data_IF_641050848549
#
_entry.id   IF_641050848549
#
_cell.length_a   1.000
_cell.length_b   1.000
_cell.length_c   1.000
_cell.angle_alpha   90.00
_cell.angle_beta   90.00
_cell.angle_gamma   90.00
#
_symmetry.space_group_name_H-M   'P 1'
#
loop_
_entity.id
_entity.type
_entity.pdbx_description
1 polymer ?
#
# COMPACT_ATOMS: atom_id res chain seq x y z
N UNK A 1 20.37 67.16 26.41
CA UNK A 1 19.86 66.39 26.73
C UNK A 1 19.23 65.45 25.93
N UNK A 2 19.68 64.63 24.79
CA UNK A 2 18.85 63.79 23.82
C UNK A 2 18.17 62.66 24.13
N UNK A 3 16.85 62.54 24.39
CA UNK A 3 16.27 60.53 24.55
C UNK A 3 16.19 59.90 23.34
N UNK A 4 17.28 58.75 23.09
CA UNK A 4 16.98 57.69 22.18
C UNK A 4 15.73 56.79 22.32
N UNK A 5 15.23 57.49 21.23
CA UNK A 5 13.73 56.39 21.03
C UNK A 5 14.41 55.44 20.31
N UNK A 6 14.21 54.09 20.86
CA UNK A 6 14.42 52.63 20.31
C UNK A 6 13.09 52.20 19.38
N UNK A 7 13.12 52.79 18.57
CA UNK A 7 12.22 51.74 17.34
C UNK A 7 12.48 50.22 17.53
N UNK A 8 11.22 49.83 18.33
CA UNK A 8 11.11 48.16 18.49
C UNK A 8 10.40 48.05 16.85
N UNK A 9 11.21 47.55 16.17
CA UNK A 9 10.61 46.76 14.70
C UNK A 9 10.04 45.47 15.19
N UNK A 10 8.50 45.50 15.61
CA UNK A 10 8.15 44.00 15.64
C UNK A 10 8.62 43.47 13.65
N UNK A 11 8.96 42.38 14.13
CA UNK A 11 9.39 41.27 13.35
C UNK A 11 7.95 41.14 12.76
N UNK A 12 7.03 40.84 12.36
CA UNK A 12 5.59 40.61 11.77
C UNK A 12 5.82 39.05 11.01
N UNK A 13 5.91 37.94 12.29
CA UNK A 13 6.00 36.25 11.83
C UNK A 13 4.80 36.58 10.75
N UNK A 14 5.39 36.13 9.66
CA UNK A 14 4.70 35.77 8.30
C UNK A 14 3.76 34.83 9.12
N UNK A 15 2.29 34.72 8.87
CA UNK A 15 1.33 33.72 9.13
C UNK A 15 1.72 33.05 7.69
N UNK A 16 2.12 31.91 8.13
CA UNK A 16 2.10 30.97 7.51
C UNK A 16 0.44 30.62 7.59
N UNK A 17 -0.09 30.93 6.18
CA UNK A 17 -1.49 30.90 6.17
C UNK A 17 -1.56 29.19 5.35
N UNK A 18 -2.19 28.56 5.90
CA UNK A 18 -2.27 27.21 5.60
C UNK A 18 -3.12 27.57 4.06
N UNK A 19 -2.72 26.42 3.35
CA UNK A 19 -3.63 26.91 2.29
C UNK A 19 -3.71 25.31 1.85
N UNK A 20 -5.08 24.45 1.95
CA UNK A 20 -5.65 23.80 0.98
C UNK A 20 -5.99 23.54 -0.64
N UNK A 21 -5.74 24.52 -1.41
CA UNK A 21 -5.59 24.39 -3.03
C UNK A 21 -5.08 23.46 -3.11
N UNK A 22 -4.51 22.61 -4.34
CA UNK A 22 -4.86 21.46 -4.78
C UNK A 22 -3.85 22.14 -5.89
N UNK A 23 -2.47 21.74 -6.27
CA UNK A 23 -1.63 22.47 -7.32
C UNK A 23 -1.88 21.47 -8.22
N UNK A 24 -1.78 22.50 -10.07
CA UNK A 24 -2.01 22.07 -11.37
C UNK A 24 -1.70 20.65 -11.27
N UNK A 25 -0.58 20.15 -11.09
CA UNK A 25 0.20 18.85 -10.85
C UNK A 25 -1.03 17.69 -9.89
N UNK A 26 -1.06 18.05 -8.73
CA UNK A 26 -2.03 17.03 -8.21
C UNK A 26 -3.55 17.04 -8.48
N UNK A 27 -3.48 18.21 -8.76
CA UNK A 27 -5.11 18.45 -9.62
C UNK A 27 -5.58 16.94 -11.27
N UNK A 28 -4.21 17.24 -12.11
CA UNK A 28 -4.20 16.38 -13.01
C UNK A 28 -3.39 14.87 -12.85
N UNK A 29 -3.07 14.60 -11.59
CA UNK A 29 -2.95 13.13 -11.26
C UNK A 29 -4.70 12.84 -10.73
N UNK A 30 -4.98 13.69 -10.34
CA UNK A 30 -6.42 13.17 -9.28
C UNK A 30 -7.04 12.75 -10.71
N UNK A 31 -7.25 13.91 -11.62
CA UNK A 31 -7.79 13.76 -13.44
C UNK A 31 -7.82 12.62 -13.69
N UNK A 32 -6.26 12.35 -14.42
CA UNK A 32 -6.18 11.43 -14.33
C UNK A 32 -6.09 9.61 -13.94
N UNK A 33 -6.02 9.49 -12.32
CA UNK A 33 -6.96 8.19 -11.49
C UNK A 33 -8.28 8.29 -11.87
N UNK A 34 -8.94 9.52 -11.76
CA UNK A 34 -10.50 9.25 -12.03
C UNK A 34 -10.72 8.87 -13.29
N UNK A 35 -10.10 9.09 -14.80
CA UNK A 35 -10.66 9.01 -15.84
C UNK A 35 -10.15 7.55 -16.16
N UNK A 36 -8.91 6.57 -15.58
CA UNK A 36 -8.56 5.47 -15.52
C UNK A 36 -9.48 4.57 -14.47
N UNK A 37 -9.95 5.09 -13.46
CA UNK A 37 -11.12 4.78 -12.97
C UNK A 37 -12.55 4.39 -13.45
N UNK A 38 -12.60 5.24 -14.22
CA UNK A 38 -14.50 5.29 -14.97
C UNK A 38 -13.86 4.41 -16.06
N UNK A 39 -13.08 4.72 -17.13
CA UNK A 39 -13.12 4.00 -18.17
C UNK A 39 -12.57 3.19 -18.15
N UNK A 40 -11.71 2.88 -17.72
CA UNK A 40 -10.80 1.08 -17.23
C UNK A 40 -11.13 0.16 -16.89
N UNK A 41 -11.45 0.57 -15.17
CA UNK A 41 -11.97 0.12 -14.34
C UNK A 41 -13.13 -0.35 -14.04
N UNK A 42 -13.97 0.73 -13.97
CA UNK A 42 -15.47 0.43 -13.87
C UNK A 42 -16.42 -0.76 -15.15
N UNK A 43 -15.77 -0.87 -16.10
CA UNK A 43 -16.53 -1.58 -16.95
C UNK A 43 -16.45 -3.34 -16.70
N UNK A 44 -15.19 -3.44 -15.88
CA UNK A 44 -15.53 -5.11 -15.68
C UNK A 44 -15.32 -5.00 -13.67
N UNK A 45 -15.54 -4.14 -13.14
CA UNK A 45 -15.26 -4.16 -11.47
C UNK A 45 -16.34 -5.12 -11.32
N UNK A 46 -17.46 -5.08 -11.65
CA UNK A 46 -18.72 -5.96 -10.91
C UNK A 46 -17.91 -7.75 -11.05
N UNK A 47 -17.94 -8.06 -12.60
CA UNK A 47 -17.06 -9.37 -12.99
C UNK A 47 -16.02 -9.97 -12.26
N UNK A 48 -14.94 -8.65 -11.79
CA UNK A 48 -14.10 -8.85 -11.04
C UNK A 48 -14.20 -9.40 -9.32
N UNK A 49 -15.19 -8.66 -8.96
CA UNK A 49 -15.42 -8.98 -7.52
C UNK A 49 -15.90 -10.48 -7.63
N UNK A 50 -17.18 -10.72 -8.68
CA UNK A 50 -18.19 -11.19 -7.98
C UNK A 50 -17.44 -12.69 -8.65
N UNK A 51 -16.31 -13.18 -9.39
CA UNK A 51 -15.36 -13.98 -10.00
C UNK A 51 -14.02 -14.13 -9.29
N UNK A 52 -14.08 -13.14 -8.40
CA UNK A 52 -13.00 -13.18 -6.84
C UNK A 52 -11.45 -12.96 -8.45
N UNK A 53 -11.37 -12.32 -9.45
CA UNK A 53 -10.56 -12.17 -10.27
C UNK A 53 -9.75 -10.63 -10.04
N UNK A 54 -8.12 -11.01 -9.86
CA UNK A 54 -7.42 -9.97 -9.19
C UNK A 54 -7.04 -9.24 -11.24
N UNK A 55 -7.31 -8.01 -10.78
CA UNK A 55 -7.23 -6.98 -12.09
C UNK A 55 -5.87 -6.80 -12.71
N UNK A 56 -5.13 -8.55 -13.36
CA UNK A 56 -3.81 -8.03 -13.91
C UNK A 56 -3.43 -7.05 -15.18
N UNK A 57 -4.38 -7.01 -15.77
CA UNK A 57 -3.90 -6.09 -17.09
C UNK A 57 -4.68 -4.51 -16.96
N UNK A 58 -5.20 -4.22 -15.73
CA UNK A 58 -5.90 -3.29 -15.24
C UNK A 58 -4.58 -2.56 -14.14
N UNK A 59 -4.01 -3.63 -13.64
CA UNK A 59 -2.59 -3.02 -12.69
C UNK A 59 -1.32 -2.72 -13.82
N UNK A 60 -1.47 -3.50 -14.58
CA UNK A 60 -0.14 -3.03 -16.01
C UNK A 60 -0.40 -1.70 -16.46
N UNK A 61 -1.82 -1.64 -16.94
CA UNK A 61 -2.30 -0.32 -17.35
C UNK A 61 -2.20 0.58 -16.26
N UNK A 62 -2.53 0.85 -15.32
CA UNK A 62 -1.63 1.10 -13.70
C UNK A 62 -0.47 1.66 -13.71
N UNK A 63 0.17 0.81 -14.04
CA UNK A 63 1.75 0.96 -14.10
C UNK A 63 2.80 1.49 -15.21
N UNK A 64 2.00 1.66 -16.58
CA UNK A 64 1.99 2.81 -17.88
C UNK A 64 1.80 4.06 -17.30
N UNK A 65 0.62 4.50 -16.56
CA UNK A 65 0.36 5.50 -15.72
C UNK A 65 1.61 5.76 -14.76
N UNK A 66 2.30 4.95 -14.45
CA UNK A 66 3.47 5.69 -13.22
C UNK A 66 2.89 5.37 -11.92
N UNK A 67 1.42 4.88 -11.65
CA UNK A 67 1.04 4.96 -10.75
C UNK A 67 1.49 3.31 -9.38
N UNK A 68 1.88 2.09 -10.03
CA UNK A 68 2.80 1.40 -9.38
C UNK A 68 3.68 1.83 -8.43
N UNK A 69 4.84 3.15 -8.38
CA UNK A 69 5.83 3.67 -8.06
C UNK A 69 5.84 4.94 -7.80
N UNK A 70 4.33 5.77 -7.64
CA UNK A 70 4.29 7.43 -7.40
C UNK A 70 4.86 7.90 -6.44
N UNK A 71 5.17 7.96 -5.52
CA UNK A 71 6.41 8.06 -4.81
C UNK A 71 7.44 7.57 -5.07
N UNK A 72 8.13 6.75 -5.52
CA UNK A 72 9.46 6.47 -5.65
C UNK A 72 10.41 7.53 -6.93
N UNK A 73 11.60 7.49 -5.97
CA UNK A 73 12.40 8.62 -7.25
C UNK A 73 12.37 7.83 -8.61
N UNK A 74 12.78 8.95 -9.43
CA UNK A 74 12.63 8.95 -10.95
C UNK A 74 13.96 7.82 -11.30
N UNK A 75 15.08 8.00 -10.62
CA UNK A 75 16.19 7.34 -10.47
C UNK A 75 16.39 6.07 -10.48
N UNK A 76 14.94 5.47 -9.58
CA UNK A 76 14.97 3.84 -9.28
C UNK A 76 13.49 3.89 -10.22
N UNK A 77 13.02 4.25 -11.49
CA UNK A 77 12.12 4.05 -11.98
C UNK A 77 10.49 4.71 -11.60
N UNK A 78 10.47 5.39 -10.37
CA UNK A 78 9.07 6.08 -9.96
C UNK A 78 9.20 7.39 -10.92
N UNK A 79 7.36 7.93 -10.25
CA UNK A 79 6.93 8.98 -10.56
C UNK A 79 7.45 10.23 -10.09
N UNK A 80 8.24 9.81 -9.08
CA UNK A 80 8.65 11.04 -7.78
C UNK A 80 6.94 11.74 -7.33
N UNK A 81 6.46 11.61 -7.21
CA UNK A 81 4.96 12.51 -6.76
C UNK A 81 5.11 12.78 -5.15
N UNK A 82 4.28 13.57 -5.08
CA UNK A 82 3.87 13.65 -3.70
C UNK A 82 3.34 13.03 -2.76
N UNK A 83 3.06 12.91 -1.24
CA UNK A 83 1.95 11.99 -0.81
C UNK A 83 0.83 12.66 -1.08
N UNK A 84 0.09 13.72 -1.16
CA UNK A 84 -1.19 14.40 -1.65
C UNK A 84 -1.68 14.04 -2.84
N UNK A 85 -0.45 13.81 -4.13
CA UNK A 85 -1.08 13.27 -5.58
C UNK A 85 -1.25 11.45 -5.41
N UNK A 86 -0.28 10.72 -4.19
CA UNK A 86 -0.55 9.56 -4.00
C UNK A 86 -1.84 9.56 -3.66
N UNK A 87 -2.55 10.07 -2.25
CA UNK A 87 -3.95 9.76 -1.88
C UNK A 87 -5.18 10.14 -2.43
N UNK A 88 -5.26 11.49 -3.73
CA UNK A 88 -5.61 11.66 -4.79
C UNK A 88 -6.52 10.73 -5.73
N UNK A 89 -4.99 10.12 -6.14
CA UNK A 89 -5.06 8.69 -6.79
C UNK A 89 -5.80 7.73 -6.02
N UNK A 90 -5.26 7.25 -4.76
CA UNK A 90 -5.69 6.41 -4.42
C UNK A 90 -7.68 6.26 -3.67
N UNK A 91 -8.12 7.41 -3.82
CA UNK A 91 -9.43 8.09 -3.50
C UNK A 91 -10.48 8.06 -4.93
N UNK A 92 -9.80 8.35 -5.92
CA UNK A 92 -10.15 8.26 -7.41
C UNK A 92 -10.22 6.65 -7.46
N UNK A 93 -9.46 5.88 -7.54
CA UNK A 93 -9.32 4.89 -7.67
C UNK A 93 -10.16 4.02 -7.02
N UNK A 94 -10.33 3.62 -5.96
CA UNK A 94 -11.23 3.36 -4.41
C UNK A 94 -12.79 3.52 -4.80
N UNK A 95 -13.03 5.07 -5.17
CA UNK A 95 -13.92 5.48 -5.57
C UNK A 95 -14.84 4.02 -6.83
N UNK A 96 -14.47 3.84 -7.51
CA UNK A 96 -14.95 2.71 -8.57
C UNK A 96 -14.11 1.02 -8.32
N UNK A 97 -13.18 0.63 -7.62
CA UNK A 97 -12.42 -0.61 -7.43
C UNK A 97 -11.45 -0.69 -6.64
N UNK A 98 -12.17 -1.25 -5.14
CA UNK A 98 -10.97 -1.16 -4.06
C UNK A 98 -10.07 -2.06 -4.23
N UNK A 99 -10.28 -3.26 -5.29
CA UNK A 99 -9.69 -4.37 -5.40
C UNK A 99 -8.23 -4.09 -6.21
N UNK A 100 -8.20 -2.68 -6.82
CA UNK A 100 -6.95 -2.44 -7.41
C UNK A 100 -6.47 -1.47 -6.68
N UNK A 101 -7.54 -0.59 -5.79
CA UNK A 101 -6.40 0.48 -5.10
C UNK A 101 -5.50 -0.26 -4.17
N UNK A 102 -5.92 -1.30 -3.64
CA UNK A 102 -5.48 -1.88 -2.62
C UNK A 102 -4.14 -2.53 -2.73
N UNK A 103 -3.81 -3.01 -4.22
CA UNK A 103 -2.84 -3.57 -4.85
C UNK A 103 -1.97 -2.69 -5.24
N UNK A 104 -2.27 -1.56 -5.62
CA UNK A 104 -1.62 -0.49 -6.05
C UNK A 104 -0.66 0.17 -4.27
N UNK A 105 -1.67 0.84 -3.03
CA UNK A 105 -1.52 0.63 -1.94
C UNK A 105 -0.34 -0.16 -1.43
N UNK A 106 -0.47 -1.45 -1.67
CA UNK A 106 0.67 -2.53 -0.80
C UNK A 106 1.87 -1.84 -1.60
N UNK A 107 2.12 -2.03 -3.13
CA UNK A 107 3.09 -1.91 -3.56
C UNK A 107 4.06 -0.48 -3.46
N UNK A 108 2.81 0.34 -3.67
CA UNK A 108 3.49 1.89 -2.63
C UNK A 108 4.21 2.23 -1.99
N UNK A 109 2.92 1.77 -0.69
CA UNK A 109 3.24 2.57 0.61
C UNK A 109 4.39 1.78 1.89
N UNK A 110 4.25 0.17 1.32
CA UNK A 110 5.20 -1.08 1.99
C UNK A 110 5.98 -1.04 1.71
N UNK A 111 5.80 -2.01 0.36
CA UNK A 111 6.95 -2.38 0.00
C UNK A 111 8.00 -1.49 -1.10
N UNK A 112 7.38 -1.00 -2.17
CA UNK A 112 8.32 0.40 -2.94
C UNK A 112 9.00 1.23 -1.67
N UNK A 113 7.99 1.90 -0.69
CA UNK A 113 8.68 2.92 0.33
C UNK A 113 9.35 1.88 1.41
N UNK A 114 9.43 0.72 1.73
CA UNK A 114 10.19 0.43 2.42
C UNK A 114 12.12 -0.07 1.97
N UNK A 115 11.91 0.00 0.90
CA UNK A 115 13.02 -0.70 0.08
C UNK A 115 13.69 0.59 -0.04
N UNK A 116 12.83 1.67 -0.75
CA UNK A 116 13.64 2.80 -1.23
C UNK A 116 14.32 3.72 0.12
N UNK A 117 13.49 3.59 1.39
CA UNK A 117 14.50 4.07 2.69
C UNK A 117 15.58 3.25 3.07
N UNK A 118 15.40 2.11 2.96
CA UNK A 118 16.41 1.13 4.44
C UNK A 118 17.11 -0.09 3.40
N UNK A 119 16.89 -0.04 2.17
CA UNK A 119 17.67 -1.36 1.25
C UNK A 119 18.73 -0.18 0.72
N UNK A 120 19.86 -1.73 0.82
CA UNK A 120 21.11 -1.29 0.56
C UNK A 120 20.71 -0.64 -1.52
N UNK A 121 21.69 0.11 -2.30
CA UNK A 121 21.95 0.16 -3.45
C UNK A 121 21.49 -0.73 -4.26
N UNK A 122 22.21 -2.13 -3.96
CA UNK A 122 22.07 -3.35 -4.95
C UNK A 122 20.41 -3.89 -4.82
N UNK A 123 20.10 -3.57 -3.67
CA UNK A 123 18.51 -4.16 -3.34
C UNK A 123 17.58 -3.20 -3.84
N UNK A 124 17.57 -2.09 -3.83
CA UNK A 124 17.02 -0.65 -4.99
C UNK A 124 17.08 -1.30 -6.57
N UNK A 125 18.24 -1.32 -7.21
CA UNK A 125 18.29 -1.39 -8.17
C UNK A 125 17.48 -3.06 -8.58
N UNK A 126 17.47 -4.19 -7.39
CA UNK A 126 17.27 -5.70 -8.18
C UNK A 126 15.81 -5.89 -7.80
N UNK A 127 15.03 -4.92 -6.56
CA UNK A 127 14.12 -5.18 -6.38
C UNK A 127 13.14 -3.92 -6.36
N UNK A 128 13.68 -2.74 -6.44
CA UNK A 128 12.55 -1.35 -6.51
C UNK A 128 12.34 -1.10 -7.33
N UNK A 129 13.25 -0.93 -8.12
CA UNK A 129 13.09 -0.49 -10.06
C UNK A 129 11.86 -1.32 -10.65
N UNK A 130 12.00 -2.80 -10.34
CA UNK A 130 10.84 -3.13 -11.10
C UNK A 130 9.39 -3.33 -10.48
N UNK A 131 9.49 -2.73 -9.17
CA UNK A 131 8.64 -3.03 -8.23
C UNK A 131 7.66 -1.22 -8.62
N UNK A 132 8.71 -0.57 -8.67
CA UNK A 132 8.42 0.98 -9.03
C UNK A 132 7.74 1.35 -10.76
N UNK A 133 8.39 0.39 -11.76
CA UNK A 133 8.30 0.60 -12.86
C UNK A 133 6.49 -0.52 -12.95
N UNK A 134 6.36 -1.21 -12.24
CA UNK A 134 4.78 -2.19 -12.19
C UNK A 134 5.37 -3.36 -12.89
N UNK A 135 6.53 -3.40 -13.38
CA UNK A 135 6.94 -5.09 -14.23
C UNK A 135 6.85 -6.17 -13.26
N UNK A 136 6.77 -6.08 -11.86
CA UNK A 136 6.71 -7.03 -10.73
C UNK A 136 5.76 -5.89 -9.81
N UNK A 137 5.19 -7.09 -8.77
CA UNK A 137 4.54 -6.47 -7.80
C UNK A 137 5.20 -6.59 -6.23
N UNK A 138 4.64 -6.32 -5.19
CA UNK A 138 5.36 -6.35 -4.26
C UNK A 138 4.36 -6.69 -2.99
N UNK A 139 4.57 -7.93 -2.01
CA UNK A 139 3.45 -8.34 -1.02
C UNK A 139 4.55 -7.84 0.57
N UNK A 140 3.57 -7.54 1.39
CA UNK A 140 3.94 -7.17 2.96
C UNK A 140 3.73 -8.56 3.88
N UNK A 141 4.71 -8.84 4.47
CA UNK A 141 4.46 -10.32 4.82
C UNK A 141 4.52 -9.85 6.19
N UNK A 142 3.60 -9.77 7.42
CA UNK A 142 3.55 -9.50 8.90
C UNK A 142 2.98 -10.30 9.82
N UNK A 143 1.38 -10.33 9.57
CA UNK A 143 0.71 -10.88 10.01
C UNK A 143 0.34 -12.87 9.60
N UNK A 144 0.10 -13.06 11.01
CA UNK A 144 0.23 -14.78 11.35
C UNK A 144 -0.48 -15.08 12.13
N UNK A 145 -1.15 -16.41 11.81
CA UNK A 145 -2.22 -16.84 12.84
C UNK A 145 -2.45 -16.37 14.26
N UNK A 146 -1.21 -16.37 14.70
CA UNK A 146 -1.22 -16.32 15.85
C UNK A 146 -0.69 -14.62 16.51
N UNK A 147 -0.40 -14.03 15.70
CA UNK A 147 0.42 -12.56 15.32
C UNK A 147 -0.23 -11.71 14.69
N UNK A 148 -1.60 -10.96 15.08
CA UNK A 148 -2.22 -10.57 14.01
C UNK A 148 -2.06 -8.65 15.14
N UNK A 149 -3.09 -8.31 15.82
CA UNK A 149 -2.53 -6.83 16.49
C UNK A 149 -1.14 -7.14 17.37
N UNK A 150 -1.05 -8.06 18.25
CA UNK A 150 0.26 -8.01 18.54
C UNK A 150 1.27 -9.09 17.72
N UNK A 151 1.85 -7.72 16.84
CA UNK A 151 2.86 -7.92 15.41
C UNK A 151 4.56 -8.13 16.69
N UNK A 152 4.63 -8.57 17.92
CA UNK A 152 5.67 -8.81 18.00
C UNK A 152 5.96 -10.21 18.92
N UNK A 153 4.56 -11.00 18.77
CA UNK A 153 4.24 -12.18 18.86
C UNK A 153 4.39 -13.35 17.63
N UNK A 154 5.68 -13.31 16.92
CA UNK A 154 5.65 -13.71 15.57
C UNK A 154 6.60 -15.54 16.48
N UNK A 155 5.64 -16.29 15.12
CA UNK A 155 6.12 -17.65 15.14
C UNK A 155 7.09 -18.29 13.89
N UNK A 156 7.16 -17.04 13.36
CA UNK A 156 8.01 -17.59 11.92
C UNK A 156 9.32 -17.11 12.23
N UNK A 157 10.30 -18.16 12.00
CA UNK A 157 11.33 -17.71 12.41
C UNK A 157 12.46 -18.24 11.08
N UNK A 158 13.78 -17.41 11.24
CA UNK A 158 14.73 -16.76 10.06
C UNK A 158 15.98 -17.38 10.79
N UNK A 159 16.40 -18.76 11.24
CA UNK A 159 17.78 -18.92 11.73
C UNK A 159 18.74 -18.57 10.63
N UNK A 160 20.31 -18.02 11.22
CA UNK A 160 21.44 -17.66 10.90
C UNK A 160 21.91 -18.51 10.45
N UNK A 161 22.10 -18.97 9.28
CA UNK A 161 22.88 -20.13 9.01
C UNK A 161 23.94 -19.60 8.46
N UNK A 162 25.02 -18.47 8.75
CA UNK A 162 26.14 -17.28 8.46
C UNK A 162 25.92 -16.53 6.70
N UNK A 163 25.94 -17.30 5.59
CA UNK A 163 25.29 -16.76 4.68
C UNK A 163 24.35 -16.74 4.06
N UNK A 164 22.92 -17.50 4.77
CA UNK A 164 21.87 -17.20 4.55
C UNK A 164 21.12 -17.24 6.05
N UNK A 165 19.88 -16.65 5.37
CA UNK A 165 18.67 -17.03 6.76
C UNK A 165 18.04 -18.82 6.30
N UNK A 166 17.67 -19.77 7.19
CA UNK A 166 16.98 -20.46 7.07
C UNK A 166 15.32 -20.29 7.25
N UNK A 167 14.94 -19.37 6.67
CA UNK A 167 13.19 -19.79 7.02
C UNK A 167 12.28 -20.54 7.11
N UNK A 168 11.19 -20.42 8.19
CA UNK A 168 10.72 -21.12 7.84
C UNK A 168 9.42 -20.79 8.99
N UNK A 169 7.73 -20.92 8.59
CA UNK A 169 6.56 -20.34 9.17
C UNK A 169 5.66 -20.44 8.55
N UNK A 170 4.70 -19.49 8.69
CA UNK A 170 3.50 -19.37 8.31
C UNK A 170 3.26 -18.00 7.99
N UNK A 171 2.98 -16.86 6.87
CA UNK A 171 2.30 -15.41 7.05
C UNK A 171 1.17 -15.85 6.49
N UNK A 172 -0.34 -15.14 7.10
CA UNK A 172 -1.52 -15.38 6.93
C UNK A 172 -1.97 -13.55 6.03
N UNK A 173 -2.77 -13.97 5.84
CA UNK A 173 -3.92 -12.34 4.74
C UNK A 173 -3.13 -11.73 4.27
N UNK A 174 -2.23 -12.44 3.45
CA UNK A 174 -1.03 -11.50 2.75
C UNK A 174 -1.66 -11.01 1.30
N UNK A 175 -1.71 -9.38 1.51
CA UNK A 175 -2.59 -9.05 -0.16
C UNK A 175 -1.47 -9.26 -1.01
N UNK A 176 -1.64 -9.20 -2.28
CA UNK A 176 -0.69 -9.54 -3.64
C UNK A 176 -0.53 -10.93 -3.07
N UNK A 177 -0.56 -12.11 -2.65
CA UNK A 177 -0.04 -13.28 -2.28
C UNK A 177 0.56 -13.83 -3.11
N UNK A 178 -0.73 -13.91 -4.21
CA UNK A 178 -0.46 -15.08 -5.57
C UNK A 178 0.05 -13.89 -6.66
N UNK A 179 0.10 -12.94 -6.65
CA UNK A 179 0.05 -11.89 -7.52
C UNK A 179 1.90 -11.33 -7.70
N UNK A 180 2.43 -11.27 -6.66
CA UNK A 180 3.34 -10.60 -5.82
C UNK A 180 4.47 -11.62 -6.66
N UNK A 181 5.51 -10.67 -6.85
CA UNK A 181 7.02 -11.60 -7.31
C UNK A 181 8.45 -11.43 -6.33
N UNK A 182 8.10 -10.30 -5.31
CA UNK A 182 8.71 -10.07 -4.23
C UNK A 182 7.84 -9.70 -3.04
N UNK A 183 8.84 -10.21 -2.18
CA UNK A 183 7.43 -10.26 -0.64
C UNK A 183 8.63 -10.01 0.52
N UNK A 184 8.28 -9.02 1.44
CA UNK A 184 8.94 -8.35 2.60
C UNK A 184 8.86 -9.17 3.71
N UNK A 185 8.90 -10.27 4.22
CA UNK A 185 8.49 -10.64 5.19
C UNK A 185 9.24 -10.62 6.28
N UNK A 186 8.84 -10.11 7.60
CA UNK A 186 9.46 -9.97 9.11
C UNK A 186 9.17 -11.39 9.89
N UNK A 187 10.00 -11.49 10.01
CA UNK A 187 10.26 -12.72 10.72
C UNK A 187 11.67 -12.84 12.10
N UNK A 188 11.23 -13.43 13.39
CA UNK A 188 12.25 -13.34 14.18
C UNK A 188 13.37 -14.41 13.86
N UNK A 189 14.67 -13.81 14.04
CA UNK A 189 15.98 -14.44 14.19
C UNK A 189 16.23 -14.93 15.55
N UNK A 190 16.25 -13.72 16.47
CA UNK A 190 16.69 -14.13 17.70
C UNK A 190 15.49 -14.38 19.05
N UNK A 191 15.07 -15.23 19.21
CA UNK A 191 13.98 -15.31 19.97
C UNK A 191 14.18 -14.75 21.69
N UNK A 192 15.54 -14.97 21.50
CA UNK A 192 16.11 -13.86 23.26
C UNK A 192 15.87 -12.66 23.46
N UNK A 193 15.89 -12.04 22.24
CA UNK A 193 15.80 -10.42 22.10
C UNK A 193 14.78 -9.73 21.94
N UNK A 194 14.08 -10.81 21.93
CA UNK A 194 12.11 -10.03 21.64
C UNK A 194 12.54 -9.50 20.42
N UNK A 195 11.38 -8.48 20.59
CA UNK A 195 11.54 -7.56 19.52
C UNK A 195 12.77 -7.38 18.65
N UNK A 196 13.01 -7.06 19.28
CA UNK A 196 14.69 -6.41 18.84
C UNK A 196 15.54 -8.12 18.21
N UNK A 197 14.89 -8.88 18.15
CA UNK A 197 15.58 -9.99 17.16
C UNK A 197 14.53 -10.23 16.17
N UNK A 198 13.76 -9.15 15.75
CA UNK A 198 13.13 -9.34 14.37
C UNK A 198 13.84 -9.27 13.06
N UNK A 199 13.87 -9.40 12.09
CA UNK A 199 14.33 -8.35 10.80
C UNK A 199 13.10 -8.56 9.69
N UNK A 200 13.64 -8.14 8.79
CA UNK A 200 13.11 -7.89 7.50
C UNK A 200 13.77 -8.04 6.16
N UNK A 201 13.25 -9.36 5.93
CA UNK A 201 14.20 -10.23 4.26
C UNK A 201 12.88 -9.94 3.62
N UNK A 202 13.63 -10.05 2.30
CA UNK A 202 13.26 -10.22 0.73
C UNK A 202 13.45 -11.33 0.21
N UNK A 203 12.31 -11.94 0.04
CA UNK A 203 11.83 -13.29 -0.60
C UNK A 203 11.37 -13.40 -1.89
N UNK A 204 12.08 -13.96 -2.90
CA UNK A 204 11.54 -13.82 -4.09
C UNK A 204 10.61 -15.60 -4.55
N UNK A 205 9.65 -15.09 -5.17
CA UNK A 205 8.97 -16.13 -6.19
C UNK A 205 9.64 -16.99 -6.69
N UNK A 206 9.35 -18.59 -5.93
CA UNK A 206 10.05 -19.20 -6.88
C UNK A 206 11.26 -20.00 -5.91
N UNK A 207 11.58 -19.08 -4.83
CA UNK A 207 12.31 -20.10 -3.96
C UNK A 207 12.12 -20.91 -3.44
N UNK A 208 13.07 -22.08 -3.52
CA UNK A 208 12.55 -23.44 -2.83
C UNK A 208 12.48 -24.10 -1.35
N UNK A 209 10.72 -24.38 -1.43
CA UNK A 209 10.48 -23.86 -0.25
C UNK A 209 9.64 -22.95 0.47
N UNK A 210 9.13 -22.01 -0.75
CA UNK A 210 8.23 -21.09 -0.55
C UNK A 210 7.01 -21.50 -1.58
N UNK A 211 5.85 -21.57 -0.40
CA UNK A 211 4.47 -21.79 -1.01
C UNK A 211 3.39 -20.95 -0.83
N UNK A 212 2.93 -20.47 -1.94
CA UNK A 212 1.77 -19.68 -2.15
C UNK A 212 -0.09 -20.67 -1.71
N UNK A 213 0.23 -20.78 -0.63
CA UNK A 213 -1.34 -21.43 -0.24
C UNK A 213 -2.56 -21.17 -0.33
N UNK A 214 -3.50 -21.51 0.22
CA UNK A 214 -5.06 -21.18 0.33
C UNK A 214 -5.29 -19.71 0.08
N UNK A 215 -6.29 -19.59 -1.01
CA UNK A 215 -6.93 -17.80 -1.24
C UNK A 215 -8.48 -17.84 -0.08
N UNK A 216 -7.59 -16.58 0.47
CA UNK A 216 -9.46 -16.26 1.22
C UNK A 216 -10.47 -16.28 0.75
N UNK A 217 -11.26 -16.85 1.20
CA UNK A 217 -12.76 -16.41 1.06
C UNK A 217 -13.42 -14.65 1.24
N UNK A 218 -13.52 -13.83 1.00
CA UNK A 218 -13.29 -12.29 1.50
C UNK A 218 -14.91 -11.77 1.30
N UNK A 219 -15.58 -11.42 2.32
CA UNK A 219 -17.09 -10.44 2.49
C UNK A 219 -17.15 -9.56 1.02
N UNK A 220 -15.55 -9.22 1.19
CA UNK A 220 -15.56 -7.60 0.34
C UNK A 220 -13.92 -7.50 -0.16
N UNK A 221 -13.71 -6.52 -1.16
CA UNK A 221 -12.58 -6.43 -2.03
C UNK A 221 -11.88 -7.85 -2.62
N UNK A 222 -13.10 -9.02 -3.56
CA UNK A 222 -12.88 -10.29 -3.78
C UNK A 222 -12.09 -10.18 -4.57
N UNK A 223 -12.07 -9.02 -5.41
CA UNK A 223 -10.86 -9.30 -6.72
C UNK A 223 -9.20 -8.82 -6.70
N UNK A 224 -8.88 -8.78 -5.15
CA UNK A 224 -7.70 -8.74 -4.34
C UNK A 224 -7.15 -10.11 -3.94
N UNK A 225 -6.60 -10.36 -4.36
CA UNK A 225 -5.84 -11.72 -4.14
C UNK A 225 -5.16 -11.75 -2.40
N UNK A 226 -5.66 -12.24 -2.01
CA UNK A 226 -5.59 -12.44 -0.28
C UNK A 226 -4.92 -14.29 -0.26
N UNK A 227 -3.87 -14.32 0.26
CA UNK A 227 -3.18 -15.76 0.58
C UNK A 227 -2.18 -16.03 1.86
N UNK A 228 -2.55 -17.13 2.21
CA UNK A 228 -1.45 -17.79 3.07
C UNK A 228 -0.25 -18.17 2.08
N UNK A 229 0.94 -17.77 3.13
CA UNK A 229 2.39 -17.60 2.88
C UNK A 229 2.53 -18.97 4.24
N UNK A 230 3.57 -20.09 2.95
CA UNK A 230 4.04 -21.15 3.82
C UNK A 230 5.86 -20.91 3.75
N UNK A 231 7.20 -21.63 4.27
CA UNK A 231 7.73 -21.17 4.43
C UNK A 231 8.65 -22.72 4.89
N UNK A 232 9.29 -23.24 4.32
CA UNK A 232 9.86 -24.54 4.68
C UNK A 232 11.22 -24.46 4.07
N UNK A 233 12.00 -24.25 4.90
CA UNK A 233 13.35 -24.14 5.50
C UNK A 233 13.98 -23.35 3.67
N UNK A 234 13.05 -22.01 3.72
CA UNK A 234 13.28 -21.26 2.24
C UNK A 234 14.69 -20.60 2.79
N UNK A 235 16.19 -20.95 2.05
CA UNK A 235 17.22 -20.72 2.32
C UNK A 235 17.15 -18.85 1.38
N UNK A 236 17.30 -17.95 2.47
CA UNK A 236 17.01 -16.56 2.07
C UNK A 236 18.77 -15.87 2.40
N UNK A 237 19.21 -15.07 1.25
CA UNK A 237 20.58 -14.87 1.06
C UNK A 237 20.98 -13.85 2.15
N UNK A 238 21.47 -13.34 3.13
CA UNK A 238 22.33 -12.73 4.04
C UNK A 238 21.86 -11.24 3.34
N UNK A 239 22.44 -11.17 2.23
CA UNK A 239 21.97 -9.92 1.43
C UNK A 239 20.40 -9.29 1.05
N UNK A 240 19.93 -10.15 1.33
CA UNK A 240 18.20 -10.27 1.23
C UNK A 240 17.60 -9.08 2.68
N UNK A 241 18.80 -9.36 3.64
CA UNK A 241 18.21 -8.55 5.16
C UNK A 241 17.94 -7.08 4.50
N UNK A 242 17.35 -6.31 5.21
CA UNK A 242 16.78 -4.67 4.71
C UNK A 242 17.16 -3.92 6.23
N UNK A 243 18.46 -3.54 6.21
CA UNK A 243 18.89 -2.63 7.55
C UNK A 243 20.10 -3.34 7.93
N UNK A 244 20.09 -3.16 9.36
CA UNK A 244 20.90 -3.65 10.26
C UNK A 244 20.46 -4.98 11.18
N UNK A 245 21.07 -5.76 11.89
CA UNK A 245 20.27 -7.09 12.35
C UNK A 245 19.49 -6.30 13.50
N UNK A 246 18.08 -6.76 13.82
CA UNK A 246 16.94 -6.55 14.39
C UNK A 246 16.47 -5.23 14.14
N UNK A 247 16.44 -4.68 13.35
CA UNK A 247 15.86 -3.55 12.84
C UNK A 247 14.38 -4.19 12.07
N UNK A 248 13.62 -5.08 12.13
CA UNK A 248 12.99 -5.61 11.11
C UNK A 248 11.54 -4.86 12.18
N UNK A 249 11.03 -4.95 12.86
CA UNK A 249 10.12 -4.73 14.15
C UNK A 249 10.45 -2.60 13.67
N UNK A 250 11.29 -2.25 14.01
CA UNK A 250 10.92 -1.15 13.50
C UNK A 250 10.88 -0.41 12.26
N UNK A 251 11.45 -1.38 11.29
CA UNK A 251 11.17 -1.47 9.84
C UNK A 251 9.41 -1.47 9.45
N UNK A 252 8.98 -2.81 10.02
CA UNK A 252 7.73 -2.64 9.46
C UNK A 252 6.82 -1.63 10.40
N UNK A 253 7.08 -0.73 12.09
CA UNK A 253 6.66 -0.22 12.12
C UNK A 253 6.10 1.23 11.39
N UNK A 254 7.48 1.34 10.89
CA UNK A 254 8.03 2.84 10.12
C UNK A 254 6.88 2.86 8.37
N UNK A 255 7.01 1.18 8.23
CA UNK A 255 5.91 1.45 7.06
C UNK A 255 5.18 1.47 7.40
N UNK A 256 4.06 0.81 7.74
CA UNK A 256 2.55 0.97 8.67
C UNK A 256 2.15 2.31 8.53
N UNK A 257 2.98 2.79 9.47
CA UNK A 257 2.94 4.51 9.68
C UNK A 257 1.92 5.50 8.15
N UNK A 258 3.23 4.90 7.13
CA UNK A 258 2.96 5.50 5.87
C UNK A 258 1.55 5.03 5.04
N UNK A 259 1.31 3.56 5.32
CA UNK A 259 0.56 2.69 4.98
C UNK A 259 -0.86 2.91 5.38
N UNK A 260 -1.09 3.23 6.44
CA UNK A 260 -2.00 3.64 7.43
C UNK A 260 -2.63 4.93 6.60
N UNK A 261 -1.77 5.82 6.05
CA UNK A 261 -2.55 7.16 5.02
C UNK A 261 -3.17 6.47 3.72
N UNK A 262 -2.59 5.57 3.26
CA UNK A 262 -3.22 5.23 2.15
C UNK A 262 -4.73 4.28 2.02
N UNK A 263 -4.67 3.85 3.45
CA UNK A 263 -6.11 3.18 3.59
C UNK A 263 -7.03 4.06 3.98
N UNK A 264 -6.66 4.94 4.89
CA UNK A 264 -7.29 6.26 5.09
C UNK A 264 -8.14 6.55 3.58
N UNK A 265 -7.12 6.70 2.52
CA UNK A 265 -7.63 7.54 1.33
C UNK A 265 -8.60 6.51 0.90
N UNK A 266 -7.82 5.07 0.61
CA UNK A 266 -9.28 4.15 0.25
C UNK A 266 -10.47 3.89 0.99
N UNK A 267 -10.10 4.29 2.26
CA UNK A 267 -11.34 4.19 2.85
C UNK A 267 -12.36 5.48 2.81
N UNK A 268 -11.96 6.62 2.54
CA UNK A 268 -12.60 7.48 2.33
C UNK A 268 -13.19 7.59 0.20
N UNK A 269 -12.48 6.90 -0.36
CA UNK A 269 -12.81 7.20 -1.91
C UNK A 269 -13.86 5.54 -1.97
N UNK A 270 -13.99 4.81 -0.77
CA UNK A 270 -15.03 3.53 -1.56
C UNK A 270 -16.46 4.37 -0.44
N UNK A 271 -16.41 5.28 0.29
CA UNK A 271 -17.66 5.72 1.13
C UNK A 271 -17.96 6.92 -0.02
N UNK A 272 -17.28 7.66 -0.49
CA UNK A 272 -17.62 8.85 -1.71
C UNK A 272 -18.28 7.81 -2.97
N UNK A 273 -17.43 6.71 -3.30
CA UNK A 273 -18.35 5.86 -4.51
C UNK A 273 -19.78 5.52 -4.18
N UNK A 274 -19.71 4.83 -3.02
CA UNK A 274 -21.11 4.23 -2.73
C UNK A 274 -21.76 5.48 -2.15
N UNK A 275 -21.96 6.73 -1.79
CA UNK A 275 -22.78 7.47 -1.92
C UNK A 275 -22.78 8.69 -3.65
N UNK A 276 -22.04 8.44 -4.20
CA UNK A 276 -22.23 9.18 -5.20
C UNK A 276 -23.28 7.75 -6.25
N UNK A 277 -23.24 6.84 -5.75
CA UNK A 277 -24.10 5.78 -6.50
C UNK A 277 -25.32 5.51 -5.41
N UNK A 278 -25.53 5.78 -4.76
CA UNK A 278 -27.01 5.83 -3.65
C UNK A 278 -27.39 7.30 -4.58
N UNK A 279 -26.83 7.89 -3.97
CA UNK A 279 -27.33 9.50 -4.42
C UNK A 279 -28.11 9.48 -6.19
N UNK A 280 -27.28 8.63 -6.99
CA UNK A 280 -27.81 8.65 -8.50
C UNK A 280 -29.23 7.39 -8.56
N UNK A 281 -28.41 6.60 -7.58
CA UNK A 281 -30.21 5.96 -7.84
C UNK A 281 -31.26 6.50 -6.87
N UNK A 282 -31.03 7.46 -5.84
CA UNK A 282 -32.28 7.70 -5.42
C UNK A 282 -32.66 8.86 -6.33
N UNK A 283 -32.20 9.55 -7.00
CA UNK A 283 -33.19 10.20 -8.22
C UNK A 283 -33.36 9.56 -8.97
N UNK A 284 -33.70 8.35 -9.35
CA UNK A 284 -33.97 7.17 -10.73
C UNK A 284 -35.53 6.47 -9.86
N UNK A 285 -35.25 6.00 -8.75
CA UNK A 285 -35.61 4.78 -8.41
C UNK A 285 -37.13 5.84 -7.62
N UNK A 286 -38.34 5.10 -7.69
CA UNK A 286 -39.53 5.48 -7.52
C UNK A 286 -40.23 4.61 -6.90
N UNK A 287 -40.43 5.45 -5.42
CA UNK A 287 -41.70 4.53 -4.28
C UNK A 287 -42.36 5.59 -3.71
N UNK A 288 -43.97 4.97 -3.92
CA UNK A 288 -45.11 5.74 -3.25
C UNK A 288 -45.62 7.43 -4.37
N UNK A 289 -45.15 6.81 -5.74
CA UNK A 289 -45.50 7.82 -6.55
C UNK A 289 -44.39 9.09 -6.69
N UNK A 290 -43.26 9.34 -6.11
CA UNK A 290 -42.22 9.83 -5.96
C UNK A 290 -41.00 9.20 -6.60
N UNK A 291 -39.94 9.93 -7.00
CA UNK A 291 -38.38 9.84 -6.63
C UNK A 291 -38.48 9.52 -5.03
N UNK A 292 -37.23 8.85 -4.56
CA UNK A 292 -37.06 7.88 -3.18
C UNK A 292 -36.23 9.65 -2.56
N UNK A 293 -35.46 10.02 -3.11
CA UNK A 293 -34.77 11.43 -2.23
C UNK A 293 -35.97 12.66 -1.77
N UNK A 294 -36.99 12.32 -2.57
CA UNK A 294 -37.84 13.42 -2.19
C UNK A 294 -38.87 13.18 -1.12
N UNK A 295 -38.82 11.77 -0.40
CA UNK A 295 -38.97 11.61 0.96
C UNK A 295 -38.23 11.81 1.78
N UNK A 296 -38.50 12.86 2.87
CA UNK A 296 -37.71 13.61 3.69
C UNK A 296 -37.32 12.62 4.77
N UNK A 297 -36.93 11.12 5.11
CA UNK A 297 -36.11 10.63 5.72
C UNK A 297 -35.53 10.14 4.91
N UNK A 298 -34.86 10.90 3.43
CA UNK A 298 -33.66 10.06 2.60
C UNK A 298 -33.16 11.68 2.16
N UNK A 299 -34.07 12.31 2.13
CA UNK A 299 -33.02 13.61 1.56
C UNK A 299 -32.81 14.56 2.90
#
# INVERSE_FOLDING_TARGET
>A
MLGRIRLFLFKIKKSINMNFELTEEQLAVKEAARDFAQNVLKPGVIDRDNNQRFPVEEIKQLAELGFMGMMVDPKYGGSGMDTMSYVLAMEEISKVDASASVCMSVNNSLVCWGIEKYGSEEQKQKFLVPLATGEKIGAFCLSEPEAGSDATSQSTTAIDMGDYYLLNGTKNWITNGSSASTYLVIAQTNVELGHKGINALIIERGMEGFIVGAKEDKMGIRGSDTHTLLFNDVKVPKANRIGEDGFGFTFAMKVLSGGRIGIAAQALGIAAGGFELALAYSKQRKAFGKEIYKHQAIA
#
